data_IF_151907917630
#
_entry.id   IF_151907917630
#
_cell.length_a   1.000
_cell.length_b   1.000
_cell.length_c   1.000
_cell.angle_alpha   90.00
_cell.angle_beta   90.00
_cell.angle_gamma   90.00
#
_symmetry.space_group_name_H-M   'P 1'
#
loop_
_entity.id
_entity.type
_entity.pdbx_description
1 polymer ?
#
# COMPACT_ATOMS: atom_id res chain seq x y z
N UNK A 1 17.01 8.13 10.61
CA UNK A 1 16.64 8.52 8.93
C UNK A 1 15.67 7.13 8.75
N UNK A 2 14.68 6.97 7.39
CA UNK A 2 13.82 6.03 7.45
C UNK A 2 14.38 5.41 6.62
N UNK A 3 15.66 4.43 6.06
CA UNK A 3 16.79 3.52 5.96
C UNK A 3 15.97 2.82 5.02
N UNK A 4 14.40 2.32 4.74
CA UNK A 4 13.73 1.61 4.33
C UNK A 4 12.85 2.31 3.17
N UNK A 5 12.75 1.81 1.96
CA UNK A 5 11.86 2.58 1.56
C UNK A 5 10.16 2.18 1.90
N UNK A 6 9.26 3.45 1.16
CA UNK A 6 7.75 2.87 1.22
C UNK A 6 7.27 2.88 -0.08
N UNK A 7 7.32 1.58 -0.77
CA UNK A 7 7.02 1.35 -1.80
C UNK A 7 5.39 1.38 -2.34
N UNK A 8 4.96 2.17 -3.46
CA UNK A 8 4.06 2.02 -4.10
C UNK A 8 2.96 0.65 -4.09
N UNK A 9 2.22 -0.05 -3.82
CA UNK A 9 1.77 -1.21 -4.04
C UNK A 9 -0.12 -1.13 -3.88
N UNK A 10 -0.25 -2.19 -4.72
CA UNK A 10 -1.92 -2.29 -4.64
C UNK A 10 -1.78 -3.59 -3.30
N UNK A 11 -3.12 -3.35 -3.04
CA UNK A 11 -3.45 -3.84 -2.15
C UNK A 11 -3.59 -5.18 -1.89
N UNK A 12 -3.63 -6.04 -3.05
CA UNK A 12 -3.44 -7.51 -3.53
C UNK A 12 -1.82 -7.82 -3.45
N UNK A 13 -0.86 -7.16 -3.77
CA UNK A 13 0.33 -7.34 -3.47
C UNK A 13 0.76 -7.21 -2.19
N UNK A 14 0.21 -7.23 -0.56
CA UNK A 14 0.02 -7.06 0.69
C UNK A 14 0.10 -8.29 0.88
N UNK A 15 -0.83 -9.10 0.32
CA UNK A 15 -1.46 -10.61 0.71
C UNK A 15 -0.18 -11.48 0.15
N UNK A 16 0.70 -10.91 -0.39
CA UNK A 16 1.99 -12.15 -1.47
C UNK A 16 3.47 -11.84 -0.52
N UNK A 17 3.01 -10.42 0.29
CA UNK A 17 4.41 -10.05 1.61
C UNK A 17 4.55 -11.51 3.06
N UNK A 18 5.80 -12.11 2.44
CA UNK A 18 6.01 -12.81 3.86
C UNK A 18 6.98 -11.98 4.86
N UNK A 19 6.69 -13.00 5.84
CA UNK A 19 7.39 -12.30 7.06
C UNK A 19 9.32 -12.96 7.35
N UNK A 20 9.81 -12.06 7.45
CA UNK A 20 11.03 -12.21 7.34
C UNK A 20 11.78 -12.37 8.77
N UNK A 21 11.96 -11.14 9.15
CA UNK A 21 12.33 -11.34 10.78
C UNK A 21 11.15 -9.49 11.17
N UNK A 22 11.18 -9.78 13.09
CA UNK A 22 10.56 -8.96 13.39
C UNK A 22 9.33 -8.41 12.85
N UNK A 23 9.36 -6.74 12.65
CA UNK A 23 7.81 -6.11 11.63
C UNK A 23 9.00 -5.88 10.32
N UNK A 24 9.70 -6.67 9.85
CA UNK A 24 10.34 -6.92 8.28
C UNK A 24 9.43 -8.01 7.74
N UNK A 25 8.69 -7.52 6.58
CA UNK A 25 8.12 -8.38 5.43
C UNK A 25 9.05 -8.24 4.02
N UNK A 26 9.13 -9.08 3.50
CA UNK A 26 9.80 -9.25 1.77
C UNK A 26 8.43 -9.46 0.56
N UNK A 27 8.52 -9.05 -0.37
CA UNK A 27 7.59 -9.20 -1.44
C UNK A 27 8.70 -9.35 -2.81
N UNK A 28 8.19 -10.91 -3.27
CA UNK A 28 8.89 -11.03 -4.04
C UNK A 28 8.26 -10.83 -5.59
N UNK A 29 8.48 -9.56 -5.88
CA UNK A 29 8.37 -8.70 -7.61
C UNK A 29 8.35 -9.86 -8.20
N UNK A 30 7.88 -10.00 -9.28
CA UNK A 30 7.86 -10.37 -10.41
C UNK A 30 6.79 -9.71 -11.89
N UNK A 31 7.00 -9.66 -12.91
CA UNK A 31 6.29 -9.74 -13.77
C UNK A 31 6.05 -10.95 -15.00
N UNK A 32 4.38 -10.89 -15.54
CA UNK A 32 4.59 -11.99 -16.05
C UNK A 32 5.17 -12.28 -17.54
N UNK A 33 5.29 -11.17 -18.03
CA UNK A 33 5.96 -10.81 -19.23
C UNK A 33 7.51 -10.94 -19.20
N UNK A 34 7.96 -10.81 -18.05
CA UNK A 34 9.56 -10.49 -17.56
C UNK A 34 9.16 -11.96 -16.39
N UNK A 35 9.15 -13.02 -16.72
CA UNK A 35 8.66 -14.34 -15.46
C UNK A 35 10.60 -14.51 -14.75
N UNK A 36 11.19 -14.88 -15.52
CA UNK A 36 12.76 -14.72 -15.57
C UNK A 36 13.34 -13.93 -14.21
N UNK A 37 12.48 -12.62 -14.12
CA UNK A 37 13.36 -11.54 -13.76
C UNK A 37 12.68 -11.61 -12.47
N UNK A 38 13.12 -11.65 -11.29
CA UNK A 38 12.59 -11.36 -10.01
C UNK A 38 13.14 -10.59 -8.89
N UNK A 39 12.53 -9.83 -8.21
CA UNK A 39 13.46 -8.58 -7.16
C UNK A 39 12.72 -8.43 -5.75
N UNK A 40 13.39 -9.43 -5.03
CA UNK A 40 12.84 -9.03 -3.44
C UNK A 40 12.90 -7.78 -2.84
N UNK A 41 12.36 -7.48 -2.25
CA UNK A 41 11.61 -6.24 -1.75
C UNK A 41 11.52 -6.16 -0.25
N UNK A 42 11.79 -5.73 0.80
CA UNK A 42 12.08 -5.62 1.93
C UNK A 42 10.81 -4.24 2.43
N UNK A 43 9.70 -4.67 3.04
CA UNK A 43 8.23 -3.80 3.62
C UNK A 43 8.87 -3.82 4.69
N UNK A 44 8.53 -2.63 5.18
CA UNK A 44 8.50 -2.44 6.49
C UNK A 44 7.38 -1.42 6.66
N UNK A 45 7.42 -0.10 5.51
CA UNK A 45 6.29 0.95 5.41
C UNK A 45 5.50 0.27 3.63
N UNK A 46 4.64 0.63 3.88
CA UNK A 46 3.92 0.17 2.75
C UNK A 46 2.80 2.15 1.95
N UNK A 47 3.14 2.34 0.87
CA UNK A 47 2.09 3.61 0.11
C UNK A 47 0.80 3.12 -0.05
N UNK A 48 -0.38 2.47 -0.22
CA UNK A 48 -1.50 2.97 -0.98
C UNK A 48 -2.52 3.29 -0.77
N UNK A 49 -3.23 2.97 -1.70
CA UNK A 49 -4.27 4.32 -2.07
C UNK A 49 -5.65 3.83 -2.16
N UNK A 50 -6.66 4.13 -2.35
CA UNK A 50 -7.92 3.16 -2.14
C UNK A 50 -9.26 3.93 -1.57
N UNK A 51 -10.47 3.22 -2.07
CA UNK A 51 -11.99 4.46 -1.49
C UNK A 51 -12.14 3.15 -0.23
N UNK A 52 -13.05 4.24 0.45
CA UNK A 52 -12.96 3.83 1.91
C UNK A 52 -14.51 3.21 1.98
N UNK A 53 -14.30 1.91 1.89
CA UNK A 53 -15.61 0.86 2.08
C UNK A 53 -16.11 0.63 3.75
N UNK A 54 -15.46 0.98 4.93
CA UNK A 54 -16.36 0.79 6.23
C UNK A 54 -15.77 1.52 6.71
N UNK A 55 -15.88 2.39 7.89
CA UNK A 55 -15.43 3.04 9.32
C UNK A 55 -15.99 2.12 10.33
N UNK A 56 -15.23 1.79 11.39
CA UNK A 56 -15.67 1.41 12.39
C UNK A 56 -14.50 1.95 13.66
N UNK A 57 -15.22 2.14 14.76
CA UNK A 57 -14.70 2.34 16.29
C UNK A 57 -14.64 3.86 16.27
N UNK A 58 -14.33 4.37 17.57
CA UNK A 58 -14.59 5.26 17.75
C UNK A 58 -13.78 6.33 17.07
N UNK A 59 -14.34 7.67 16.98
CA UNK A 59 -14.23 8.77 15.87
C UNK A 59 -13.19 8.49 14.20
N UNK A 60 -13.77 7.28 14.24
CA UNK A 60 -13.34 6.52 12.86
C UNK A 60 -11.89 6.12 12.97
N UNK A 61 -11.27 5.26 13.65
CA UNK A 61 -10.16 4.78 14.42
C UNK A 61 -9.52 4.20 13.38
N UNK A 62 -10.76 3.00 12.83
CA UNK A 62 -10.60 1.88 11.89
C UNK A 62 -11.53 2.32 10.31
N UNK A 63 -10.50 2.07 9.25
CA UNK A 63 -11.64 2.36 8.07
C UNK A 63 -10.55 1.29 6.99
N UNK A 64 -11.92 0.34 6.78
CA UNK A 64 -11.77 -0.69 5.47
C UNK A 64 -11.60 0.21 4.38
N UNK A 65 -10.55 0.18 3.42
CA UNK A 65 -10.28 0.90 2.14
C UNK A 65 -9.84 -0.37 0.76
N UNK A 66 -10.60 -0.27 0.02
CA UNK A 66 -10.34 -1.24 -1.27
C UNK A 66 -9.74 0.02 -2.76
N UNK A 67 -8.22 -0.67 -3.33
CA UNK A 67 -8.38 -0.27 -4.24
C UNK A 67 -8.86 -1.19 -5.72
N UNK A 68 -9.66 -1.77 -5.53
CA UNK A 68 -10.53 -2.52 -6.65
C UNK A 68 -10.01 -3.80 -6.65
N UNK A 69 -8.74 -3.64 -6.35
CA UNK A 69 -7.83 -5.68 -6.33
C UNK A 69 -7.83 -6.18 -4.82
N UNK A 70 -7.93 -5.71 -4.44
CA UNK A 70 -8.86 -5.99 -2.79
C UNK A 70 -8.76 -5.03 -1.63
N UNK A 71 -9.15 -5.57 -0.46
CA UNK A 71 -9.09 -4.37 1.06
C UNK A 71 -8.50 -4.83 1.92
N UNK A 72 -7.93 -3.95 2.16
CA UNK A 72 -7.33 -3.19 3.45
C UNK A 72 -7.84 -2.77 4.81
N UNK A 73 -7.30 -3.16 5.82
CA UNK A 73 -7.96 -2.95 7.52
C UNK A 73 -6.96 -1.76 7.55
N UNK A 74 -6.92 -0.18 8.06
CA UNK A 74 -6.38 0.62 8.07
C UNK A 74 -6.69 1.08 9.68
N UNK A 75 -5.63 0.96 10.74
CA UNK A 75 -5.83 1.42 12.06
C UNK A 75 -4.97 2.87 12.70
N UNK A 76 -5.51 2.91 13.56
CA UNK A 76 -4.82 4.47 14.43
C UNK A 76 -5.42 5.61 13.24
N UNK A 77 -6.14 5.31 12.82
CA UNK A 77 -6.48 6.43 11.41
C UNK A 77 -6.81 7.66 12.27
N UNK A 78 -6.94 8.19 13.36
CA UNK A 78 -7.50 8.93 13.82
C UNK A 78 -6.65 10.08 14.41
N UNK A 79 -5.56 9.94 15.12
CA UNK A 79 -4.30 9.84 15.68
C UNK A 79 -3.54 10.47 14.66
N UNK A 80 -3.53 10.21 13.34
CA UNK A 80 -2.10 10.83 12.39
C UNK A 80 -2.54 12.09 11.56
N UNK A 81 -1.40 12.12 11.17
CA UNK A 81 -1.82 13.51 10.10
C UNK A 81 -2.02 13.43 9.06
N UNK A 82 -3.36 14.29 8.57
CA UNK A 82 -4.86 14.43 8.25
C UNK A 82 -5.84 14.08 8.98
N UNK A 83 -5.56 12.95 9.85
CA UNK A 83 -6.96 12.55 10.74
C UNK A 83 -7.76 11.52 9.92
N UNK A 84 -8.81 10.78 10.39
CA UNK A 84 -10.09 10.35 9.78
C UNK A 84 -11.57 11.17 10.20
N UNK A 85 -11.42 12.83 10.59
CA UNK A 85 -12.44 13.28 10.73
C UNK A 85 -13.73 13.59 9.18
N UNK A 86 -12.46 13.23 8.29
CA UNK A 86 -13.15 13.55 6.95
C UNK A 86 -13.72 13.05 6.11
N UNK A 87 -13.30 11.83 6.94
CA UNK A 87 -13.38 10.22 6.27
C UNK A 87 -15.05 9.79 6.00
N UNK A 88 -15.51 9.03 4.84
CA UNK A 88 -17.14 8.49 4.58
C UNK A 88 -16.80 7.73 3.65
N UNK A 89 -17.74 7.00 3.68
CA UNK A 89 -17.85 5.80 2.68
C UNK A 89 -17.92 6.29 0.90
N UNK A 90 -17.32 5.52 0.17
CA UNK A 90 -17.30 6.31 -1.07
C UNK A 90 -15.82 7.01 -1.20
N UNK A 91 -15.39 8.07 -0.06
CA UNK A 91 -14.29 8.96 -0.49
C UNK A 91 -13.13 8.05 -1.28
N UNK A 92 -12.26 8.43 -1.87
CA UNK A 92 -11.18 8.44 -2.24
C UNK A 92 -9.99 8.73 -1.11
N UNK A 93 -9.00 8.08 -0.92
CA UNK A 93 -7.51 8.09 0.09
C UNK A 93 -6.59 7.51 -0.19
N UNK A 94 -5.12 8.40 0.40
CA UNK A 94 -3.98 7.73 0.02
C UNK A 94 -3.49 6.96 1.38
N UNK A 95 -3.18 6.04 2.20
CA UNK A 95 -2.81 5.73 3.41
C UNK A 95 -0.93 5.47 3.21
N UNK A 96 -0.07 6.01 3.90
CA UNK A 96 1.47 5.86 4.60
C UNK A 96 0.92 5.15 5.79
N UNK A 97 1.61 3.74 5.48
CA UNK A 97 1.56 3.22 7.53
C UNK A 97 2.21 1.86 7.33
N UNK A 98 2.67 1.25 8.77
CA UNK A 98 3.53 -0.17 8.95
C UNK A 98 2.58 -1.37 8.70
N UNK A 99 3.01 -2.25 7.65
CA UNK A 99 2.59 -2.81 7.69
C UNK A 99 2.25 -4.50 9.13
N UNK A 100 1.51 -4.28 9.41
CA UNK A 100 1.10 -5.33 10.81
C UNK A 100 0.67 -6.62 10.71
N UNK A 101 -0.21 -7.30 9.81
CA UNK A 101 -0.43 -8.59 9.58
C UNK A 101 -1.08 -8.17 7.58
N UNK A 102 -0.16 -10.02 7.36
CA UNK A 102 -1.30 -10.26 6.20
C UNK A 102 -1.73 -11.78 6.05
N UNK A 103 -2.88 -11.38 5.94
CA UNK A 103 -4.36 -12.60 5.85
C UNK A 103 -5.60 -11.92 4.81
N UNK A 104 -6.40 -12.58 5.17
CA UNK A 104 -7.41 -12.79 3.37
C UNK A 104 -7.69 -10.51 4.05
N UNK A 105 -7.78 -10.03 4.68
CA UNK A 105 -7.54 -9.06 5.01
C UNK A 105 -6.55 -8.31 6.11
N UNK A 106 -5.28 -7.53 4.85
CA UNK A 106 -4.13 -7.11 5.56
C UNK A 106 -4.36 -5.62 6.24
N UNK A 107 -3.54 -5.72 7.58
CA UNK A 107 -3.83 -4.65 8.23
C UNK A 107 -2.33 -3.96 8.50
N UNK A 108 -3.08 -2.40 8.20
CA UNK A 108 -1.93 -1.25 8.35
C UNK A 108 -1.94 -0.53 8.99
N UNK A 109 -0.83 0.07 9.99
CA UNK A 109 -0.90 0.71 11.29
C UNK A 109 -0.69 2.32 10.66
N UNK A 110 -1.62 3.25 10.09
CA UNK A 110 -1.20 4.35 9.80
C UNK A 110 -0.29 5.43 10.20
N UNK A 111 0.47 5.57 9.53
CA UNK A 111 1.32 6.77 10.15
C UNK A 111 0.66 8.52 9.41
N UNK A 112 0.71 7.93 8.09
CA UNK A 112 -0.47 9.30 7.48
C UNK A 112 -1.79 8.90 6.49
N UNK A 113 -2.74 9.97 6.93
CA UNK A 113 -4.20 9.37 5.79
C UNK A 113 -4.29 10.92 5.18
N UNK A 114 -4.41 10.44 3.45
CA UNK A 114 -4.51 12.30 2.76
C UNK A 114 -6.25 11.91 1.87
N UNK A 115 -6.76 13.01 1.75
CA UNK A 115 -8.04 13.09 1.29
C UNK A 115 -7.57 13.35 -0.28
N UNK A 116 -7.83 12.72 -1.01
CA UNK A 116 -7.43 12.63 -2.19
C UNK A 116 -9.16 12.86 -3.19
N UNK A 117 -10.34 12.65 -3.03
CA UNK A 117 -11.38 12.90 -3.19
C UNK A 117 -11.71 14.12 -4.22
N UNK A 118 -10.97 14.73 -4.10
CA UNK A 118 -11.17 16.18 -4.19
C UNK A 118 -10.71 16.03 -5.87
N UNK A 119 -9.80 15.07 -6.25
CA UNK A 119 -10.00 15.31 -7.90
C UNK A 119 -9.64 13.44 -8.26
N UNK A 120 -10.51 13.02 -9.26
CA UNK A 120 -10.31 11.51 -9.37
C UNK A 120 -9.80 10.94 -10.68
N UNK A 121 -8.83 12.15 -10.98
CA UNK A 121 -7.40 11.66 -11.46
C UNK A 121 -6.56 10.69 -10.66
N UNK A 122 -7.17 10.99 -9.71
CA UNK A 122 -5.42 9.71 -8.36
C UNK A 122 -5.78 8.59 -8.24
N UNK A 123 -6.98 8.12 -8.50
CA UNK A 123 -7.66 6.88 -8.34
C UNK A 123 -7.46 6.39 -9.76
N UNK A 124 -7.27 7.31 -11.07
CA UNK A 124 -7.09 6.42 -12.64
C UNK A 124 -5.56 6.24 -12.68
N UNK A 125 -5.16 6.97 -12.17
CA UNK A 125 -3.40 7.03 -12.01
C UNK A 125 -2.82 6.26 -11.22
N UNK A 126 -3.17 5.50 -10.08
CA UNK A 126 -2.48 4.88 -9.10
C UNK A 126 -2.04 3.65 -9.59
N UNK A 127 -2.91 2.83 -10.68
CA UNK A 127 -2.86 1.77 -11.01
C UNK A 127 -1.55 1.45 -11.52
N UNK A 128 -1.16 3.05 -12.60
CA UNK A 128 -0.48 3.48 -13.74
C UNK A 128 1.08 3.36 -13.00
N UNK A 129 0.94 4.50 -11.90
CA UNK A 129 1.93 4.79 -10.76
C UNK A 129 2.79 3.25 -10.41
N UNK A 130 1.81 2.13 -10.09
CA UNK A 130 2.48 0.87 -9.27
C UNK A 130 2.83 -0.06 -10.70
N UNK A 131 2.18 0.42 -11.66
CA UNK A 131 3.35 -0.52 -13.34
C UNK A 131 4.16 0.31 -13.36
N UNK A 132 4.31 1.06 -13.39
CA UNK A 132 5.49 2.67 -13.93
C UNK A 132 6.45 1.81 -12.73
N UNK A 133 6.49 1.91 -11.22
CA UNK A 133 7.07 1.73 -10.46
C UNK A 133 7.50 0.26 -9.91
N UNK A 134 6.67 -0.58 -10.40
CA UNK A 134 7.04 -2.41 -10.42
C UNK A 134 8.34 -2.23 -11.83
N UNK A 135 7.96 -1.73 -13.35
CA UNK A 135 9.11 -2.16 -14.22
C UNK A 135 10.47 -1.47 -13.78
N UNK A 136 10.34 -0.09 -12.95
CA UNK A 136 11.62 0.40 -13.08
C UNK A 136 12.90 -0.21 -11.28
N UNK A 137 11.07 -1.19 -10.52
CA UNK A 137 12.59 -1.75 -9.70
C UNK A 137 12.57 -3.21 -10.54
N UNK A 138 12.42 -3.93 -10.96
CA UNK A 138 12.32 -5.00 -12.00
C UNK A 138 13.79 -4.49 -13.00
N UNK A 139 13.57 -3.85 -13.87
CA UNK A 139 14.91 -2.94 -14.51
C UNK A 139 15.89 -2.66 -13.58
N UNK A 140 16.09 -2.50 -12.00
CA UNK A 140 17.59 -2.50 -11.76
C UNK A 140 17.78 -4.01 -11.16
N UNK A 141 17.23 -5.05 -11.52
CA UNK A 141 17.00 -6.14 -11.30
C UNK A 141 18.21 -7.21 -12.37
N UNK A 142 17.98 -6.49 -13.76
CA UNK A 142 18.37 -6.72 -15.19
C UNK A 142 19.80 -6.70 -15.01
N UNK A 143 20.69 -7.95 -15.36
CA UNK A 143 21.95 -7.86 -15.03
C UNK A 143 22.83 -6.64 -16.33
N UNK A 144 23.52 -5.77 -15.60
CA UNK A 144 24.31 -4.41 -16.00
C UNK A 144 24.59 -5.61 -17.60
N UNK A 145 24.69 -5.10 -18.46
CA UNK A 145 25.29 -5.91 -19.89
C UNK A 145 27.09 -4.56 -19.59
N UNK A 146 27.89 -5.09 -19.16
CA UNK A 146 29.45 -4.52 -18.90
C UNK A 146 29.89 -4.35 -20.39
#
# INVERSE_FOLDING_TARGET
MCDIPIPKLLITDLQKCTRSSGDLWELQLSLEKLSNITKLIPIKYVWIQGYIEQLAGKENEVIIISDMTDKAKITQCNAVPGGSSWARKGMYCSVIGTLSKVCALPEIVAMKITNLNGNQVFSSLWPKEIEELKLLVLEKALPQLL
#
